data_IF_181159604484
#
_entry.id   IF_181159604484
#
_cell.length_a   1.000
_cell.length_b   1.000
_cell.length_c   1.000
_cell.angle_alpha   90.00
_cell.angle_beta   90.00
_cell.angle_gamma   90.00
#
_symmetry.space_group_name_H-M   'P 1'
#
loop_
_entity.id
_entity.type
_entity.pdbx_description
1 polymer ?
#
# COMPACT_ATOMS: atom_id res chain seq x y z
N UNK A 1 -0.49 6.58 -1.34
CA UNK A 1 -0.77 6.12 0.12
C UNK A 1 -2.00 6.78 0.64
N UNK A 2 -3.30 6.04 0.98
CA UNK A 2 -4.03 6.75 2.06
C UNK A 2 -4.22 6.62 3.07
N UNK A 3 -4.80 7.23 4.17
CA UNK A 3 -5.82 6.55 5.49
C UNK A 3 -7.17 6.42 5.20
N UNK A 4 -7.55 5.18 5.90
CA UNK A 4 -8.94 4.45 5.81
C UNK A 4 -8.84 4.26 6.97
N UNK A 5 -10.22 4.35 7.42
CA UNK A 5 -11.09 4.55 8.98
C UNK A 5 -10.64 2.61 9.28
N UNK A 6 -9.79 2.88 10.67
CA UNK A 6 -9.40 1.83 11.21
C UNK A 6 -9.94 2.12 12.81
N UNK A 7 -10.72 0.63 13.48
CA UNK A 7 -11.26 0.72 14.51
C UNK A 7 -10.16 0.63 15.77
N UNK A 8 -9.18 0.63 15.37
CA UNK A 8 -8.19 0.55 16.75
C UNK A 8 -7.00 1.26 16.56
N UNK A 9 -6.77 2.55 15.70
CA UNK A 9 -5.77 3.28 15.30
C UNK A 9 -6.46 4.33 15.00
N UNK A 10 -7.74 4.41 14.73
CA UNK A 10 -8.33 5.30 13.93
C UNK A 10 -8.11 5.81 12.73
N UNK A 11 -7.10 5.41 12.20
CA UNK A 11 -7.01 5.32 10.42
C UNK A 11 -5.48 4.00 10.29
N UNK A 12 -6.20 3.48 9.80
CA UNK A 12 -4.73 2.52 8.78
C UNK A 12 -4.06 2.76 7.30
N UNK A 13 -3.21 2.88 7.16
CA UNK A 13 -2.72 2.84 5.99
C UNK A 13 -2.79 1.94 4.96
N UNK A 14 -3.42 2.54 3.82
CA UNK A 14 -3.57 1.52 2.73
C UNK A 14 -2.75 1.99 1.80
N UNK A 15 -2.06 0.91 1.34
CA UNK A 15 -0.48 1.47 -0.46
C UNK A 15 -1.86 0.54 -1.41
N UNK A 16 -1.92 1.79 -2.26
CA UNK A 16 -2.01 1.19 -3.56
C UNK A 16 -0.80 1.24 -4.86
N UNK A 17 -0.24 0.22 -5.36
CA UNK A 17 0.94 -0.04 -6.14
C UNK A 17 0.33 -0.29 -7.65
N UNK A 18 1.04 0.50 -8.10
CA UNK A 18 1.14 0.09 -9.34
C UNK A 18 2.34 -0.62 -10.38
N UNK A 19 2.38 -2.06 -10.36
CA UNK A 19 3.81 -2.76 -10.60
C UNK A 19 4.40 -2.21 -12.09
N UNK A 20 5.51 -1.93 -12.14
CA UNK A 20 6.01 -1.61 -13.71
C UNK A 20 6.10 -2.76 -14.44
N UNK A 21 6.78 -3.85 -13.50
CA UNK A 21 6.97 -5.39 -14.17
C UNK A 21 5.84 -6.57 -13.49
N UNK A 22 5.42 -7.35 -14.08
CA UNK A 22 4.87 -8.59 -13.53
C UNK A 22 5.93 -9.31 -12.71
N UNK A 23 5.12 -9.83 -11.73
CA UNK A 23 5.33 -10.95 -10.96
C UNK A 23 5.66 -10.29 -9.35
N UNK A 24 5.60 -9.12 -8.94
CA UNK A 24 5.36 -8.47 -7.95
C UNK A 24 4.18 -9.09 -6.93
N UNK A 25 4.63 -9.76 -5.99
CA UNK A 25 3.74 -10.58 -5.36
C UNK A 25 3.64 -9.34 -4.04
N UNK A 26 2.37 -9.42 -3.21
CA UNK A 26 1.54 -8.48 -2.15
C UNK A 26 2.76 -9.08 -0.83
N UNK A 27 3.23 -10.07 -0.77
CA UNK A 27 3.84 -10.84 0.07
C UNK A 27 5.44 -9.87 -0.16
N UNK A 28 5.94 -10.25 -0.83
CA UNK A 28 7.58 -9.13 -0.82
C UNK A 28 7.13 -7.62 -0.50
N UNK A 29 6.26 -7.26 -0.76
CA UNK A 29 5.98 -5.68 -0.71
C UNK A 29 5.55 -5.31 0.48
N UNK A 30 5.20 -6.74 1.69
CA UNK A 30 4.63 -6.31 2.97
C UNK A 30 6.11 -6.30 3.43
N UNK A 31 6.90 -7.58 2.97
CA UNK A 31 8.39 -8.02 3.81
C UNK A 31 8.85 -6.71 3.63
N UNK A 32 9.41 -5.92 2.33
CA UNK A 32 10.22 -5.11 2.01
C UNK A 32 9.50 -3.91 3.02
N UNK A 33 7.68 -3.82 2.83
CA UNK A 33 7.75 -2.56 4.13
C UNK A 33 8.02 -2.58 5.89
N UNK A 34 7.95 -3.88 6.08
CA UNK A 34 8.56 -4.33 7.34
C UNK A 34 9.41 -4.12 7.29
N UNK A 35 10.63 -4.33 6.82
CA UNK A 35 12.19 -4.35 7.00
C UNK A 35 12.62 -2.35 6.73
N UNK A 36 12.15 -1.86 5.94
CA UNK A 36 12.22 -0.87 5.74
C UNK A 36 11.65 0.44 6.22
N UNK A 37 10.40 0.14 6.80
CA UNK A 37 9.76 1.13 7.44
C UNK A 37 9.44 0.94 9.17
N UNK A 38 9.24 1.73 9.81
CA UNK A 38 8.60 1.82 11.83
C UNK A 38 7.26 0.75 11.46
N UNK A 39 6.91 -0.04 12.38
CA UNK A 39 5.95 -0.73 12.36
C UNK A 39 4.63 -0.17 12.33
N UNK A 40 4.78 1.09 13.05
CA UNK A 40 3.26 1.88 12.59
C UNK A 40 3.22 2.41 11.19
N UNK A 41 4.26 2.32 10.24
CA UNK A 41 3.59 3.12 9.04
C UNK A 41 3.86 1.87 7.78
N UNK A 42 4.01 0.46 8.50
CA UNK A 42 3.71 -0.86 7.58
C UNK A 42 2.21 -0.99 7.08
N UNK A 43 1.47 -0.72 5.97
CA UNK A 43 0.61 -0.65 5.42
C UNK A 43 -0.61 -1.95 5.84
N UNK A 44 -1.28 -1.73 6.63
CA UNK A 44 -2.54 -2.65 6.61
C UNK A 44 -2.74 -3.30 5.62
N UNK A 45 -3.26 -2.67 4.66
CA UNK A 45 -3.84 -2.43 3.39
C UNK A 45 -2.82 -2.58 1.82
N UNK A 46 -2.52 -3.79 0.99
CA UNK A 46 -1.76 -3.45 -0.12
C UNK A 46 -2.38 -3.87 -1.12
N UNK A 47 -2.67 -3.03 -2.11
CA UNK A 47 -3.73 -3.57 -3.10
C UNK A 47 -2.65 -2.92 -4.56
N UNK A 48 -2.48 -4.33 -5.60
CA UNK A 48 -2.10 -3.99 -6.44
C UNK A 48 -3.10 -3.21 -7.71
N UNK A 49 -2.73 -2.41 -8.34
CA UNK A 49 -3.36 -2.01 -9.78
C UNK A 49 -2.73 -1.85 -11.20
N UNK A 50 -3.47 -1.96 -11.92
CA UNK A 50 -3.17 -1.26 -13.32
C UNK A 50 -2.82 -0.18 -13.55
N UNK A 51 -4.02 0.81 -12.77
CA UNK A 51 -3.36 2.09 -12.87
C UNK A 51 -3.82 2.72 -12.29
N UNK A 52 -3.63 3.96 -12.17
CA UNK A 52 -4.29 5.10 -10.75
C UNK A 52 -5.19 5.62 -11.66
N UNK A 53 -6.33 6.62 -10.85
CA UNK A 53 -7.42 7.40 -11.70
C UNK A 53 -6.71 8.66 -11.84
N UNK A 54 -6.50 9.52 -13.14
CA UNK A 54 -5.74 10.25 -13.23
C UNK A 54 -6.66 11.25 -13.81
N UNK A 55 -6.81 12.81 -13.38
CA UNK A 55 -7.52 13.91 -13.85
C UNK A 55 -7.13 13.81 -15.57
N UNK A 56 -8.11 13.86 -16.42
CA UNK A 56 -7.77 14.81 -17.72
C UNK A 56 -7.21 15.60 -17.35
N UNK A 57 -6.16 16.08 -18.54
CA UNK A 57 -5.63 17.78 -18.84
C UNK A 57 -6.41 18.64 -19.17
#
# INVERSE_FOLDING_TARGET
VIGVPDERSGEAVKLFVVARETGVSLEELKAYCKENFTAYKVPKHIVLRESLPMTPV
#
